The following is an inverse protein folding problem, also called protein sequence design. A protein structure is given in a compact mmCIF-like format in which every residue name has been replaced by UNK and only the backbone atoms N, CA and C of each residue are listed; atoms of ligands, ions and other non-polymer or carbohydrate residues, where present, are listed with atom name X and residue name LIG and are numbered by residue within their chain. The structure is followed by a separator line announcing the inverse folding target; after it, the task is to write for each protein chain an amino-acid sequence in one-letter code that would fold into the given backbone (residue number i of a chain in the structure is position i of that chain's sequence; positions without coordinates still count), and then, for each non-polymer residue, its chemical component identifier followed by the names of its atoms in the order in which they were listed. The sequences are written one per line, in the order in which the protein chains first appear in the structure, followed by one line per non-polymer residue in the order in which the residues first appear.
data_IF_699920262858
#
_entry.id   IF_699920262858
#
_cell.length_a   1.000
_cell.length_b   1.000
_cell.length_c   1.000
_cell.angle_alpha   90.00
_cell.angle_beta   90.00
_cell.angle_gamma   90.00
#
_symmetry.space_group_name_H-M   'P 1'
#
loop_
_entity.id
_entity.type
_entity.pdbx_description
1 polymer ?
#
# COMPACT_ATOMS: atom_id res chain seq x y z
N UNK A 1 15.89 26.51 5.59
CA UNK A 1 15.97 26.34 6.66
C UNK A 1 15.67 24.98 6.81
N UNK A 2 14.61 24.36 6.51
CA UNK A 2 13.82 22.98 6.78
C UNK A 2 14.11 21.60 5.60
N UNK A 3 15.03 22.27 4.57
CA UNK A 3 15.13 21.06 3.65
C UNK A 3 16.60 20.28 3.96
N UNK A 4 17.65 21.11 4.81
CA UNK A 4 18.83 20.80 5.15
C UNK A 4 18.80 19.31 6.22
N UNK A 5 17.65 19.65 7.15
CA UNK A 5 17.55 18.60 7.99
C UNK A 5 17.14 17.14 7.35
N UNK A 6 16.23 16.72 6.43
CA UNK A 6 15.27 15.87 5.72
C UNK A 6 16.70 15.00 5.19
N UNK A 7 17.51 15.22 4.56
CA UNK A 7 18.68 14.38 4.39
C UNK A 7 19.34 13.95 5.64
N UNK A 8 19.27 13.94 6.51
CA UNK A 8 20.03 13.62 7.78
C UNK A 8 19.62 12.51 8.38
N UNK A 9 17.97 12.11 7.94
CA UNK A 9 17.33 10.80 8.23
C UNK A 9 17.85 9.35 7.35
N UNK A 10 18.48 9.84 6.22
CA UNK A 10 19.24 8.92 5.22
C UNK A 10 20.32 8.16 5.34
N UNK A 11 21.16 9.20 6.99
CA UNK A 11 22.19 8.64 7.16
C UNK A 11 22.31 7.58 8.13
N UNK A 12 21.03 7.27 8.20
CA UNK A 12 20.79 5.93 9.34
C UNK A 12 20.73 5.27 7.72
N UNK A 13 21.65 3.99 8.21
CA UNK A 13 21.12 2.57 7.18
C UNK A 13 20.36 2.23 7.32
N UNK A 14 19.91 1.91 8.20
CA UNK A 14 18.07 1.23 8.50
C UNK A 14 17.10 2.09 8.34
N UNK A 15 16.97 3.45 8.09
CA UNK A 15 16.03 4.23 7.24
C UNK A 15 15.94 4.11 5.40
N UNK A 16 17.43 4.08 5.53
CA UNK A 16 17.57 3.86 3.58
C UNK A 16 17.16 2.46 3.04
N UNK A 17 17.54 1.60 4.05
CA UNK A 17 16.91 0.50 3.76
C UNK A 17 15.29 0.48 3.75
N UNK A 18 14.40 0.67 4.53
CA UNK A 18 13.16 0.64 4.71
C UNK A 18 12.59 1.80 3.70
N UNK A 19 12.96 2.63 3.38
CA UNK A 19 12.50 3.61 2.26
C UNK A 19 12.53 3.07 1.36
N UNK A 20 14.08 2.51 0.46
CA UNK A 20 14.04 1.93 -0.47
C UNK A 20 12.73 0.87 -0.56
N UNK A 21 12.86 -0.02 0.54
CA UNK A 21 11.85 -1.24 0.47
C UNK A 21 10.47 -0.76 0.39
N UNK A 22 9.97 0.28 0.90
CA UNK A 22 8.54 1.20 1.08
C UNK A 22 8.64 1.61 -0.76
N UNK A 23 9.58 2.17 -0.75
CA UNK A 23 9.26 2.75 -2.55
C UNK A 23 9.01 1.21 -3.70
N UNK A 24 9.82 0.38 -3.70
CA UNK A 24 9.53 -0.76 -4.43
C UNK A 24 8.59 -1.14 -3.60
N UNK A 25 7.81 -1.66 -2.99
CA UNK A 25 6.45 -2.22 -2.48
C UNK A 25 5.49 -1.24 -3.17
N UNK A 26 5.69 -0.03 -2.62
CA UNK A 26 4.68 1.09 -3.39
C UNK A 26 4.37 0.57 -4.53
N UNK A 27 5.77 1.04 -5.77
CA UNK A 27 5.62 0.62 -6.64
C UNK A 27 5.00 -0.20 -7.65
N UNK A 28 5.57 -2.16 -6.91
CA UNK A 28 4.78 -2.99 -7.24
C UNK A 28 3.31 -2.97 -6.88
N UNK A 29 2.78 -2.63 -5.59
CA UNK A 29 1.39 -2.34 -5.45
C UNK A 29 0.81 -1.55 -6.56
N UNK A 30 1.18 -0.34 -6.89
CA UNK A 30 0.52 0.13 -8.27
C UNK A 30 0.77 0.17 -9.28
N UNK A 31 1.80 -0.47 -9.45
CA UNK A 31 1.51 -1.48 -10.79
C UNK A 31 1.04 -2.76 -11.31
N UNK A 32 0.74 -3.57 -9.67
CA UNK A 32 -0.40 -4.75 -9.80
C UNK A 32 -2.03 -4.14 -10.08
N UNK A 33 -2.23 -2.69 -9.20
CA UNK A 33 -3.24 -2.18 -9.39
C UNK A 33 -3.40 -1.65 -10.95
N UNK A 34 -2.77 -1.33 -11.78
CA UNK A 34 -2.88 -1.09 -12.68
C UNK A 34 -2.81 -1.90 -13.71
N UNK A 35 -2.23 -2.79 -14.01
CA UNK A 35 -2.47 -4.15 -14.26
C UNK A 35 -4.00 -4.39 -14.29
N UNK A 36 -4.39 -4.97 -12.83
CA UNK A 36 -5.90 -5.42 -12.80
C UNK A 36 -6.72 -4.38 -13.90
N UNK A 37 -6.72 -3.49 -13.37
CA UNK A 37 -7.77 -2.50 -14.21
C UNK A 37 -7.65 -2.79 -15.95
N UNK A 38 -6.38 -2.76 -16.05
CA UNK A 38 -5.51 -2.70 -17.64
C UNK A 38 -6.76 -4.38 -17.95
N UNK A 39 -6.58 -5.30 -17.53
CA UNK A 39 -7.12 -7.13 -17.28
C UNK A 39 -9.08 -6.69 -17.74
N UNK A 40 -9.08 -6.30 -16.69
CA UNK A 40 -10.60 -6.29 -16.55
C UNK A 40 -10.79 -5.10 -17.32
N UNK A 41 -10.24 -4.40 -18.03
CA UNK A 41 -10.70 -3.48 -19.37
C UNK A 41 -10.68 -4.26 -20.68
N UNK A 42 -9.87 -4.98 -20.81
CA UNK A 42 -9.11 -5.77 -21.92
C UNK A 42 -10.76 -6.77 -22.31
N UNK A 43 -11.29 -7.61 -21.28
CA UNK A 43 -11.84 -8.53 -21.25
C UNK A 43 -13.39 -7.97 -21.32
N UNK A 44 -13.42 -6.98 -20.58
CA UNK A 44 -14.98 -6.24 -20.60
C UNK A 44 -15.30 -5.44 -22.01
N UNK A 45 -14.49 -4.59 -22.43
CA UNK A 45 -14.73 -3.39 -22.93
C UNK A 45 -15.16 -1.99 -22.61
N UNK A 46 -15.89 -2.14 -21.58
CA UNK A 46 -16.78 -1.50 -20.95
C UNK A 46 -16.34 -0.65 -19.68
N UNK A 47 -16.14 0.64 -19.83
CA UNK A 47 -15.65 1.60 -18.44
C UNK A 47 -16.30 1.30 -17.13
N UNK A 48 -17.62 1.17 -17.49
CA UNK A 48 -18.66 0.89 -16.03
C UNK A 48 -18.19 -0.08 -15.39
N UNK A 49 -17.81 -1.62 -16.13
CA UNK A 49 -16.96 -2.33 -15.20
C UNK A 49 -15.81 -2.20 -14.42
N UNK A 50 -14.92 -1.45 -14.91
CA UNK A 50 -13.97 -0.85 -14.53
C UNK A 50 -14.23 -0.11 -13.40
N UNK A 51 -15.00 1.00 -13.68
CA UNK A 51 -15.83 1.60 -12.37
C UNK A 51 -16.08 1.20 -11.32
N UNK A 52 -16.86 -0.03 -11.54
CA UNK A 52 -17.47 -1.22 -10.60
C UNK A 52 -16.55 -1.12 -9.33
N UNK A 53 -15.52 -2.07 -10.37
CA UNK A 53 -14.43 -3.03 -9.71
C UNK A 53 -13.78 -2.06 -8.85
N UNK A 54 -13.03 -1.01 -9.45
CA UNK A 54 -12.09 -0.28 -8.42
C UNK A 54 -12.92 0.39 -7.42
N UNK A 55 -14.12 0.40 -7.33
CA UNK A 55 -15.19 1.10 -6.02
C UNK A 55 -14.98 -0.22 -5.21
N UNK A 56 -15.20 -1.71 -5.84
CA UNK A 56 -15.15 -2.85 -4.58
C UNK A 56 -14.13 -2.66 -4.37
N UNK A 57 -12.82 -2.52 -4.63
CA UNK A 57 -11.75 -2.66 -4.21
C UNK A 57 -11.58 -1.08 -2.93
N UNK A 58 -11.90 -0.13 -3.49
CA UNK A 58 -11.27 0.99 -2.31
C UNK A 58 -12.65 0.47 -0.82
N UNK A 59 -13.87 0.22 -1.42
CA UNK A 59 -14.91 0.05 -0.69
C UNK A 59 -14.80 -0.26 0.73
N UNK A 60 -13.89 -1.47 0.67
CA UNK A 60 -13.46 -2.20 2.26
C UNK A 60 -12.66 -1.89 3.02
N UNK A 61 -11.68 -0.77 2.15
CA UNK A 61 -10.48 -0.09 2.87
C UNK A 61 -11.20 1.04 3.39
N UNK A 62 -11.96 1.78 3.10
CA UNK A 62 -12.93 3.13 3.53
C UNK A 62 -13.58 2.45 4.66
N UNK A 63 -14.38 1.45 4.94
CA UNK A 63 -14.90 0.63 6.26
C UNK A 63 -13.76 0.33 7.36
N UNK A 64 -13.09 -0.36 7.11
CA UNK A 64 -11.89 -1.08 7.61
C UNK A 64 -10.86 -0.36 8.57
N UNK A 65 -10.81 1.35 7.65
CA UNK A 65 -9.80 2.71 8.31
C UNK A 65 -9.89 2.81 9.48
N UNK A 66 -10.84 3.03 9.87
CA UNK A 66 -11.30 3.36 11.21
C UNK A 66 -10.86 2.21 12.68
N UNK A 67 -10.87 0.85 11.62
CA UNK A 67 -10.63 0.09 12.75
C UNK A 67 -9.55 -0.69 12.96
N UNK A 68 -8.92 -0.15 11.34
CA UNK A 68 -7.15 -0.35 11.38
C UNK A 68 -6.33 1.04 12.05
N UNK A 69 -6.96 2.02 12.35
CA UNK A 69 -6.57 3.09 13.44
C UNK A 69 -6.78 2.84 14.28
N UNK A 70 -8.21 2.49 14.96
CA UNK A 70 -7.78 2.26 16.42
C UNK A 70 -7.21 0.74 17.01
N UNK A 71 -6.57 -0.15 15.95
CA UNK A 71 -5.66 -1.22 16.38
C UNK A 71 -4.47 -0.81 16.22
N UNK A 72 -4.01 -0.06 15.18
CA UNK A 72 -2.85 0.80 15.50
C UNK A 72 -2.41 1.46 16.78
N UNK A 73 -3.58 2.33 17.06
CA UNK A 73 -3.11 3.36 18.47
C UNK A 73 -2.90 2.58 19.32
N UNK A 74 -3.56 1.16 19.54
CA UNK A 74 -3.67 0.09 20.85
C UNK A 74 -2.48 -0.89 20.98
N UNK A 75 -1.85 -0.92 19.69
CA UNK A 75 -1.08 -2.01 20.01
C UNK A 75 0.36 -1.22 19.44
N UNK A 76 1.66 -2.04 19.65
CA UNK A 76 3.01 -1.84 19.62
C UNK A 76 3.29 -1.52 17.97
N UNK A 77 3.06 -0.61 17.86
CA UNK A 77 3.29 0.13 15.99
C UNK A 77 4.51 -0.84 15.24
N UNK A 78 5.29 -1.55 15.95
CA UNK A 78 6.39 -2.33 15.00
C UNK A 78 6.04 -3.47 14.78
N UNK A 79 4.70 -4.16 15.66
CA UNK A 79 4.72 -5.91 15.56
C UNK A 79 2.98 -5.18 14.55
N UNK A 80 1.98 -4.32 14.82
CA UNK A 80 1.44 -4.07 13.42
C UNK A 80 1.78 -4.22 12.57
N UNK A 81 2.91 -2.95 12.05
CA UNK A 81 3.80 -2.65 10.81
C UNK A 81 4.11 -4.27 10.35
N UNK A 82 4.84 -4.97 10.78
CA UNK A 82 4.98 -6.28 10.51
C UNK A 82 4.07 -7.17 10.15
N UNK A 83 3.07 -7.76 10.71
CA UNK A 83 1.89 -8.18 10.28
C UNK A 83 1.49 -8.08 8.77
N UNK A 84 1.13 -6.42 8.85
CA UNK A 84 0.35 -5.77 7.90
C UNK A 84 1.59 -6.10 6.54
N UNK A 85 2.39 -5.53 6.37
CA UNK A 85 3.43 -5.98 5.55
C UNK A 85 3.35 -7.23 5.54
N UNK A 86 3.49 -8.47 6.13
CA UNK A 86 3.33 -9.64 5.75
C UNK A 86 2.35 -10.09 5.11
N UNK A 87 1.05 -9.61 4.96
CA UNK A 87 -0.05 -9.90 4.97
C UNK A 87 -0.11 -9.84 3.65
N UNK A 88 0.54 -8.28 3.45
CA UNK A 88 0.09 -7.43 2.08
C UNK A 88 0.98 -7.98 1.21
N UNK A 89 2.50 -8.95 1.44
CA UNK A 89 3.32 -9.43 0.53
C UNK A 89 2.18 -10.94 0.18
N UNK A 90 1.81 -11.34 1.36
CA UNK A 90 0.67 -12.44 0.80
C UNK A 90 -0.38 -12.45 -0.47
N UNK A 91 -0.69 -11.09 0.11
CA UNK A 91 -1.81 -11.07 -0.87
C UNK A 91 -1.24 -10.63 -2.47
N UNK A 92 0.15 -10.19 -2.24
CA UNK A 92 0.42 -9.73 -4.01
C UNK A 92 1.09 -10.85 -4.36
N UNK A 93 1.24 -11.83 -3.75
CA UNK A 93 1.99 -13.45 -4.10
C UNK A 93 0.85 -14.52 -4.76
N UNK A 94 -0.61 -14.17 -4.29
CA UNK A 94 -1.63 -14.98 -4.27
C UNK A 94 -2.55 -14.52 -5.60
#
# INVERSE_FOLDING_TARGET
MILSNTFRVFNSKNYCLFFIGQLISRFGTWMQRTAVIWVVYTMTNSILMVGLTTFAEQFPSFILSPAGGITADRHDRIKVLTITQTVSLLQAGA
#
